data_IF_165738853876
#
_entry.id   IF_165738853876
#
_cell.length_a   1.000
_cell.length_b   1.000
_cell.length_c   1.000
_cell.angle_alpha   90.00
_cell.angle_beta   90.00
_cell.angle_gamma   90.00
#
_symmetry.space_group_name_H-M   'P 1'
#
loop_
_entity.id
_entity.type
_entity.pdbx_description
1 polymer ?
#
# COMPACT_ATOMS: atom_id res chain seq x y z
N UNK A 1 -2.39 -38.07 -3.44
CA UNK A 1 -1.65 -36.58 -2.93
C UNK A 1 -2.87 -35.77 -2.22
N UNK A 2 -3.22 -35.98 -1.30
CA UNK A 2 -4.53 -34.53 -0.42
C UNK A 2 -4.04 -33.27 -0.93
N UNK A 3 -4.92 -32.68 -1.76
CA UNK A 3 -4.80 -31.18 -1.94
C UNK A 3 -5.73 -30.42 -1.07
N UNK A 4 -5.19 -29.58 -0.41
CA UNK A 4 -6.17 -29.04 0.28
C UNK A 4 -7.14 -27.84 -0.03
N UNK A 5 -8.20 -27.74 0.11
CA UNK A 5 -9.28 -27.01 -0.83
C UNK A 5 -9.11 -25.98 0.47
N UNK A 6 -8.26 -24.76 -0.57
CA UNK A 6 -8.12 -23.20 0.04
C UNK A 6 -8.72 -22.48 -0.95
N UNK A 7 -9.85 -22.35 -1.50
CA UNK A 7 -10.48 -21.41 -2.41
C UNK A 7 -9.56 -20.82 -3.68
N UNK A 8 -8.06 -21.35 -4.02
CA UNK A 8 -7.18 -20.58 -5.03
C UNK A 8 -6.60 -19.88 -3.98
N UNK A 9 -6.28 -19.78 -2.73
CA UNK A 9 -5.56 -18.98 -1.72
C UNK A 9 -4.45 -19.47 -0.66
N UNK A 10 -4.62 -20.56 -0.88
CA UNK A 10 -3.67 -21.51 -0.55
C UNK A 10 -2.55 -21.50 -0.55
N UNK A 11 -1.25 -21.26 -0.20
CA UNK A 11 0.52 -21.33 -0.14
C UNK A 11 0.79 -22.60 0.22
N UNK A 12 -0.25 -23.20 1.20
CA UNK A 12 0.33 -24.31 1.99
C UNK A 12 -0.62 -24.78 2.93
N UNK A 13 -0.52 -26.00 3.57
CA UNK A 13 -1.55 -26.43 4.75
C UNK A 13 -0.52 -27.02 5.78
N UNK A 14 -0.87 -27.03 6.90
CA UNK A 14 -0.69 -27.16 8.37
C UNK A 14 -1.48 -27.54 9.04
N UNK A 15 -0.88 -28.63 10.39
CA UNK A 15 -1.92 -29.32 10.97
C UNK A 15 -2.04 -28.50 12.07
N UNK A 16 -3.20 -27.84 12.63
CA UNK A 16 -3.45 -26.98 13.86
C UNK A 16 -2.91 -27.68 15.22
N UNK A 17 -1.95 -27.03 15.62
CA UNK A 17 -1.99 -28.11 17.02
C UNK A 17 -3.17 -28.44 18.07
N UNK A 18 -4.09 -26.99 18.06
CA UNK A 18 -4.96 -27.27 19.14
C UNK A 18 -5.88 -28.61 18.47
N UNK A 19 -6.26 -27.86 17.23
CA UNK A 19 -7.71 -29.13 16.61
C UNK A 19 -7.13 -30.44 16.25
N UNK A 20 -5.85 -30.89 15.75
CA UNK A 20 -5.39 -31.71 15.17
C UNK A 20 -5.86 -31.27 13.84
N UNK A 21 -6.52 -30.90 13.24
CA UNK A 21 -6.87 -30.59 12.07
C UNK A 21 -6.57 -29.75 10.94
N UNK A 22 -6.26 -30.12 9.37
CA UNK A 22 -5.72 -29.46 9.01
C UNK A 22 -6.24 -28.12 8.21
N UNK A 23 -5.39 -26.59 8.29
CA UNK A 23 -6.07 -25.45 7.96
C UNK A 23 -4.72 -25.13 7.00
N UNK A 24 -5.35 -23.88 5.95
CA UNK A 24 -4.91 -23.64 5.01
C UNK A 24 -4.16 -22.60 5.32
N UNK A 25 -2.88 -21.93 4.95
CA UNK A 25 -1.76 -20.92 5.08
C UNK A 25 -2.16 -20.66 3.66
N UNK A 26 -3.92 -19.12 4.60
CA UNK A 26 -4.10 -17.87 3.99
C UNK A 26 -3.47 -16.63 2.64
N UNK A 27 -3.55 -16.58 1.32
CA UNK A 27 -2.91 -15.32 0.86
C UNK A 27 -4.06 -14.62 0.25
N UNK A 28 -3.22 -13.62 -0.21
CA UNK A 28 -4.44 -13.05 -1.10
C UNK A 28 -5.62 -12.28 0.10
N UNK A 29 -5.13 -11.80 1.35
CA UNK A 29 -5.91 -11.09 2.12
C UNK A 29 -7.44 -11.97 2.55
N UNK A 30 -7.27 -13.25 2.69
CA UNK A 30 -8.28 -14.11 2.84
C UNK A 30 -7.87 -14.81 4.72
N UNK A 31 -8.86 -15.10 5.01
CA UNK A 31 -8.54 -16.07 6.29
C UNK A 31 -9.90 -17.39 6.48
N UNK A 32 -9.86 -17.94 7.40
CA UNK A 32 -10.91 -18.94 8.00
C UNK A 32 -10.06 -20.36 7.37
N UNK A 33 -10.92 -21.53 7.61
CA UNK A 33 -10.33 -22.49 7.35
C UNK A 33 -9.46 -22.97 6.35
N UNK A 34 -9.97 -22.74 5.13
CA UNK A 34 -10.04 -22.92 3.64
C UNK A 34 -9.79 -21.23 3.04
N UNK A 35 -9.61 -20.83 3.45
CA UNK A 35 -9.33 -18.90 2.68
C UNK A 35 -10.77 -18.74 2.39
N UNK A 36 -12.15 -19.31 2.85
CA UNK A 36 -13.14 -18.86 2.41
C UNK A 36 -13.86 -17.20 2.87
N UNK A 37 -12.80 -16.56 3.86
CA UNK A 37 -13.33 -15.33 4.23
C UNK A 37 -12.13 -14.44 3.95
N UNK A 38 -13.04 -12.81 3.93
CA UNK A 38 -11.22 -11.60 3.67
C UNK A 38 -11.00 -11.61 5.20
N UNK A 39 -10.01 -11.39 5.38
CA UNK A 39 -9.64 -10.51 6.73
C UNK A 39 -10.34 -9.01 6.94
N UNK A 40 -10.54 -8.84 8.43
CA UNK A 40 -11.04 -7.35 8.25
C UNK A 40 -10.20 -6.45 7.89
N UNK A 41 -10.65 -5.60 7.32
CA UNK A 41 -10.24 -4.31 6.66
C UNK A 41 -9.85 -4.63 5.16
N UNK A 42 -10.55 -5.68 4.83
CA UNK A 42 -9.99 -6.11 3.63
C UNK A 42 -12.01 -6.82 3.02
N UNK A 43 -12.76 -6.13 3.55
CA UNK A 43 -14.19 -6.95 3.39
C UNK A 43 -15.27 -5.85 2.65
N UNK A 44 -14.29 -5.01 2.11
CA UNK A 44 -15.27 -3.69 1.24
C UNK A 44 -15.98 -3.87 -0.34
N UNK A 45 -15.69 -5.16 -0.47
CA UNK A 45 -16.22 -6.20 -1.64
C UNK A 45 -16.84 -7.98 -0.64
N UNK A 46 -17.89 -8.12 -1.54
CA UNK A 46 -17.86 -9.75 -1.29
C UNK A 46 -16.88 -10.88 -1.57
N UNK A 47 -16.19 -11.71 -0.41
CA UNK A 47 -15.44 -12.55 -1.10
C UNK A 47 -15.55 -13.25 -2.43
N UNK A 48 -14.82 -13.78 -3.15
CA UNK A 48 -14.48 -14.48 -4.25
C UNK A 48 -13.58 -15.48 -4.42
N UNK A 49 -13.87 -16.69 -4.56
CA UNK A 49 -13.06 -17.85 -4.62
C UNK A 49 -12.01 -17.13 -6.25
N UNK A 50 -10.75 -17.76 -5.95
CA UNK A 50 -9.58 -17.47 -6.37
C UNK A 50 -9.40 -15.39 -6.91
N UNK A 51 -10.27 -14.57 -6.35
CA UNK A 51 -9.89 -13.06 -6.29
C UNK A 51 -9.74 -12.56 -4.87
N UNK A 52 -7.86 -12.04 -4.97
CA UNK A 52 -7.91 -11.62 -3.63
C UNK A 52 -8.47 -10.46 -2.67
N UNK A 53 -9.02 -10.72 -1.53
CA UNK A 53 -9.79 -9.08 -0.73
C UNK A 53 -9.06 -7.91 -0.90
N UNK A 54 -9.75 -6.99 -1.04
CA UNK A 54 -9.47 -5.65 -1.59
C UNK A 54 -9.64 -4.80 -0.31
N UNK A 55 -8.74 -4.19 0.43
CA UNK A 55 -8.85 -3.17 1.48
C UNK A 55 -9.78 -1.69 0.60
N UNK A 56 -10.19 -1.35 1.62
CA UNK A 56 -10.45 0.31 1.35
C UNK A 56 -9.73 1.24 0.81
N UNK A 57 -9.51 1.45 -0.42
CA UNK A 57 -9.07 2.54 -1.18
C UNK A 57 -9.58 3.82 -1.08
N UNK A 58 -8.61 5.00 -0.85
CA UNK A 58 -8.93 6.39 -1.08
C UNK A 58 -8.32 6.80 -2.24
N UNK A 59 -9.03 7.39 -3.35
CA UNK A 59 -8.29 8.09 -4.27
C UNK A 59 -7.92 9.60 -4.01
N UNK A 60 -6.60 9.57 -4.15
CA UNK A 60 -5.64 10.90 -3.98
C UNK A 60 -5.65 12.02 -5.04
N UNK A 61 -5.26 11.38 -6.02
CA UNK A 61 -4.70 12.37 -7.26
C UNK A 61 -3.93 11.60 -8.41
N UNK A 62 -4.45 12.17 -9.73
CA UNK A 62 -3.57 11.67 -10.72
C UNK A 62 -2.24 12.89 -11.49
N UNK A 63 -1.52 12.09 -11.44
CA UNK A 63 -0.12 12.94 -12.09
C UNK A 63 0.47 12.70 -12.97
N UNK A 64 0.40 12.81 -13.69
CA UNK A 64 0.86 12.01 -15.61
C UNK A 64 -0.18 11.11 -15.56
N UNK A 65 0.56 9.98 -16.27
CA UNK A 65 -0.63 8.61 -16.53
C UNK A 65 -0.22 7.71 -15.08
N UNK A 66 -0.30 8.07 -13.82
CA UNK A 66 -0.78 7.69 -13.03
C UNK A 66 -1.36 8.26 -11.75
N UNK A 67 -2.28 7.18 -11.15
CA UNK A 67 -3.45 7.43 -9.96
C UNK A 67 -2.68 6.66 -8.61
N UNK A 68 -2.89 7.64 -7.61
CA UNK A 68 -2.30 7.88 -6.27
C UNK A 68 -3.27 7.30 -5.79
N UNK A 69 -3.58 6.24 -4.41
CA UNK A 69 -4.59 6.01 -3.75
C UNK A 69 -3.91 5.69 -2.41
N UNK A 70 -4.29 6.23 -1.15
CA UNK A 70 -4.43 5.62 -0.02
C UNK A 70 -4.96 3.97 0.40
N UNK A 71 -4.08 3.33 0.10
CA UNK A 71 -4.41 2.00 0.91
C UNK A 71 -5.03 1.37 2.23
N UNK A 72 -6.02 0.95 2.75
CA UNK A 72 -6.08 0.57 4.17
C UNK A 72 -5.15 -0.31 4.72
N UNK A 73 -3.95 -0.35 5.65
CA UNK A 73 -3.46 -1.06 6.00
C UNK A 73 -3.31 -1.73 7.26
N UNK A 74 -2.76 -3.23 7.45
CA UNK A 74 -3.18 -3.84 8.64
C UNK A 74 -1.81 -4.09 9.62
N UNK A 75 -1.58 -3.31 10.69
CA UNK A 75 -0.35 -4.09 11.45
C UNK A 75 0.76 -3.07 11.15
N UNK A 76 1.69 -3.06 11.88
CA UNK A 76 2.90 -1.65 11.71
C UNK A 76 3.13 -1.54 10.21
N UNK A 77 3.60 -0.15 10.25
CA UNK A 77 3.97 0.56 8.62
C UNK A 77 5.31 0.73 8.27
N UNK A 78 5.36 -0.33 8.20
CA UNK A 78 7.41 -0.86 7.75
C UNK A 78 7.60 -0.88 6.40
N UNK A 79 8.51 0.04 6.11
CA UNK A 79 9.00 -0.36 4.51
C UNK A 79 7.97 -2.01 3.34
N UNK A 80 8.68 -3.02 4.46
CA UNK A 80 7.83 -4.19 4.02
C UNK A 80 5.99 -4.41 3.91
N UNK A 81 5.60 -3.62 4.94
CA UNK A 81 4.43 -3.74 5.06
C UNK A 81 3.87 -2.68 3.78
N UNK A 82 4.25 -1.88 4.04
CA UNK A 82 3.77 -0.28 2.83
C UNK A 82 4.09 -1.39 1.12
N UNK A 83 5.07 -2.26 1.38
CA UNK A 83 5.31 -3.03 -0.37
C UNK A 83 3.98 -4.14 -0.09
N UNK A 84 4.36 -4.60 0.61
CA UNK A 84 3.23 -5.89 0.67
C UNK A 84 1.79 -5.21 0.66
N UNK A 85 1.35 -4.38 1.18
CA UNK A 85 0.14 -3.91 1.53
C UNK A 85 -0.75 -3.36 0.13
N UNK A 86 0.44 -2.62 -0.94
CA UNK A 86 0.43 -2.35 -2.11
C UNK A 86 0.20 -3.46 -3.13
N UNK A 87 1.19 -4.50 -3.43
CA UNK A 87 1.13 -5.42 -4.38
C UNK A 87 -0.39 -5.96 -3.74
N UNK A 88 -0.44 -6.71 -2.81
CA UNK A 88 -1.44 -7.28 -2.38
C UNK A 88 -2.92 -6.60 -3.21
N UNK A 89 -2.87 -5.55 -3.17
CA UNK A 89 -4.19 -4.65 -3.54
C UNK A 89 -3.61 -4.12 -5.27
N UNK A 90 -3.04 -5.23 -5.80
CA UNK A 90 -2.46 -5.60 -7.59
C UNK A 90 -1.91 -3.97 -7.75
N UNK A 91 -1.44 -3.18 -7.20
CA UNK A 91 -0.79 -1.78 -7.37
C UNK A 91 1.21 -1.81 -6.91
N UNK A 92 1.38 -0.87 -7.41
CA UNK A 92 2.27 -0.69 -7.24
C UNK A 92 2.52 0.43 -6.07
N UNK A 93 4.17 0.80 -5.47
CA UNK A 93 4.28 1.66 -4.21
C UNK A 93 5.32 2.54 -4.45
N UNK A 94 5.20 3.83 -4.65
CA UNK A 94 6.60 5.19 -4.93
C UNK A 94 7.23 4.97 -4.23
N UNK A 95 8.75 4.96 -4.06
CA UNK A 95 9.84 5.69 -3.92
C UNK A 95 9.62 6.34 -2.37
N UNK A 96 10.66 6.84 -1.60
CA UNK A 96 10.16 7.79 -0.51
C UNK A 96 10.95 9.01 -1.20
N UNK A 97 12.21 8.91 -2.43
CA UNK A 97 13.10 9.74 -3.10
C UNK A 97 13.25 9.38 -4.50
N UNK A 98 13.29 9.74 -5.42
CA UNK A 98 14.26 9.81 -6.83
C UNK A 98 14.60 10.52 -7.29
N UNK A 99 14.56 10.40 -8.64
CA UNK A 99 15.68 11.45 -9.35
C UNK A 99 17.03 11.67 -9.08
N UNK A 100 16.56 13.44 -8.35
CA UNK A 100 17.99 14.20 -7.70
C UNK A 100 18.38 13.86 -6.49
N UNK A 101 17.43 12.89 -5.60
CA UNK A 101 17.83 13.14 -4.32
C UNK A 101 18.96 10.98 -4.48
N UNK A 102 20.04 11.38 -3.73
CA UNK A 102 20.89 10.45 -3.67
C UNK A 102 20.77 9.75 -2.36
N UNK A 103 19.46 8.95 -2.54
CA UNK A 103 18.92 7.90 -1.93
C UNK A 103 17.52 7.73 -1.16
N UNK A 104 17.59 6.14 -0.17
CA UNK A 104 16.07 5.90 0.12
C UNK A 104 14.92 5.72 -1.27
N UNK A 105 15.66 4.95 -1.92
CA UNK A 105 14.81 4.02 -3.60
C UNK A 105 15.44 2.44 -3.70
N UNK A 106 15.15 2.04 -4.24
CA UNK A 106 15.24 1.11 -4.64
C UNK A 106 14.74 0.30 -6.14
N UNK A 107 15.13 -0.85 -7.17
CA UNK A 107 14.34 -0.54 -8.20
C UNK A 107 13.20 -1.22 -8.22
N UNK A 108 12.80 -1.38 -7.26
CA UNK A 108 11.28 -2.46 -7.24
C UNK A 108 10.42 -1.36 -7.04
N UNK A 109 10.63 -0.28 -6.54
CA UNK A 109 10.10 0.58 -5.98
C UNK A 109 9.76 1.93 -7.23
N UNK A 110 8.72 2.34 -7.28
CA UNK A 110 8.42 3.41 -7.89
C UNK A 110 9.19 4.78 -8.15
N UNK A 111 10.60 5.18 -9.05
CA UNK A 111 10.57 6.14 -9.19
C UNK A 111 9.97 7.71 -9.90
N UNK A 112 9.95 8.65 -8.74
CA UNK A 112 8.88 9.40 -9.48
C UNK A 112 9.61 10.86 -8.93
N UNK A 113 9.63 11.64 -10.17
CA UNK A 113 10.29 12.80 -10.28
C UNK A 113 9.84 14.07 -11.24
N UNK A 114 8.72 14.84 -10.34
CA UNK A 114 7.59 15.59 -10.95
C UNK A 114 8.39 16.98 -12.15
N UNK A 115 9.45 16.50 -12.61
CA UNK A 115 10.09 17.48 -13.25
C UNK A 115 9.92 18.87 -13.06
N UNK A 116 10.51 18.99 -11.05
CA UNK A 116 11.45 20.13 -10.67
C UNK A 116 10.83 20.61 -9.69
N UNK A 117 9.91 20.26 -9.36
CA UNK A 117 9.65 20.60 -8.00
C UNK A 117 10.05 19.94 -6.60
N UNK A 118 10.17 18.71 -6.63
CA UNK A 118 10.81 17.58 -5.86
C UNK A 118 11.58 16.71 -5.88
N UNK A 119 12.39 16.08 -5.08
CA UNK A 119 12.30 14.75 -5.62
C UNK A 119 12.07 13.54 -4.54
N UNK A 120 11.36 14.24 -3.53
CA UNK A 120 10.54 13.51 -2.59
C UNK A 120 9.21 13.86 -2.76
N UNK A 121 8.78 12.22 -2.49
CA UNK A 121 7.13 11.91 -3.14
C UNK A 121 6.36 12.43 -2.35
N UNK A 122 6.16 12.82 -1.20
CA UNK A 122 5.48 13.73 -0.15
C UNK A 122 5.53 14.88 -0.71
N UNK A 123 6.15 15.31 -1.00
CA UNK A 123 6.18 17.04 -1.64
C UNK A 123 5.83 17.30 -2.96
N UNK A 124 6.09 15.99 -4.03
CA UNK A 124 5.59 15.98 -4.79
C UNK A 124 4.34 15.72 -5.15
N UNK A 125 3.57 14.93 -4.09
CA UNK A 125 2.10 14.69 -3.88
C UNK A 125 1.40 16.14 -2.97
N UNK A 126 2.41 16.67 -2.16
CA UNK A 126 1.60 17.95 -1.31
C UNK A 126 1.28 19.15 -2.66
N UNK A 127 2.29 19.14 -3.80
CA UNK A 127 2.47 20.03 -4.20
C UNK A 127 1.13 20.18 -5.32
N UNK A 128 0.72 18.83 -5.77
CA UNK A 128 -0.13 18.51 -6.77
C UNK A 128 -1.63 18.14 -5.77
N UNK A 129 -2.00 18.11 -4.63
CA UNK A 129 -2.97 18.06 -3.75
C UNK A 129 -3.21 19.05 -3.38
N UNK A 130 -2.59 20.02 -2.80
CA UNK A 130 -2.30 21.28 -2.14
C UNK A 130 -2.35 22.66 -2.50
N UNK A 131 -1.15 22.46 -3.78
CA UNK A 131 -0.74 24.04 -4.15
C UNK A 131 0.51 24.42 -3.63
N UNK A 132 1.37 24.02 -2.50
CA UNK A 132 2.15 23.95 -2.17
C UNK A 132 3.49 22.48 -1.92
N UNK A 133 4.36 22.81 -1.61
CA UNK A 133 5.55 21.34 -1.65
C UNK A 133 5.54 21.09 -0.03
N UNK A 134 5.02 21.80 1.00
CA UNK A 134 4.97 21.37 2.38
C UNK A 134 3.93 20.00 2.45
N UNK A 135 4.37 19.22 2.85
CA UNK A 135 3.51 18.18 2.85
C UNK A 135 2.72 17.66 4.21
N UNK A 136 3.14 18.29 4.96
CA UNK A 136 2.50 18.61 7.11
C UNK A 136 1.68 19.82 6.86
N UNK A 137 1.37 20.68 5.94
CA UNK A 137 0.42 21.19 5.99
C UNK A 137 -0.91 21.04 4.63
N UNK A 138 -0.20 19.73 3.98
CA UNK A 138 -1.34 19.18 3.19
C UNK A 138 -2.61 18.18 3.92
N UNK A 139 -3.51 18.28 4.02
CA UNK A 139 -4.57 17.60 4.91
C UNK A 139 -4.93 16.15 3.86
N UNK A 140 -4.62 16.55 2.89
CA UNK A 140 -5.10 14.99 1.75
C UNK A 140 -3.76 14.48 2.26
N UNK A 141 -3.17 15.01 2.94
CA UNK A 141 -1.50 13.44 2.94
C UNK A 141 -1.72 13.27 4.28
N UNK A 142 -2.67 13.67 5.50
CA UNK A 142 -2.15 12.49 6.71
C UNK A 142 -2.75 11.38 6.31
N UNK A 143 -2.30 10.48 7.67
CA UNK A 143 -1.63 9.18 7.90
C UNK A 143 -1.10 8.52 6.10
N UNK A 144 -0.79 9.00 5.64
CA UNK A 144 -0.24 8.64 4.53
C UNK A 144 1.13 7.95 4.57
N UNK A 145 1.47 6.59 4.01
CA UNK A 145 2.96 6.20 4.45
C UNK A 145 3.86 5.91 2.93
N UNK A 146 5.04 6.47 2.42
CA UNK A 146 5.70 5.88 1.81
C UNK A 146 7.31 5.16 1.98
N UNK A 147 7.31 3.95 0.95
CA UNK A 147 8.38 3.08 1.10
C UNK A 147 9.60 3.90 1.62
N UNK A 148 10.48 3.90 2.09
CA UNK A 148 11.87 4.68 2.15
C UNK A 148 12.33 2.82 2.77
N UNK A 149 13.57 2.96 2.16
CA UNK A 149 14.39 1.43 2.32
C UNK A 149 15.61 2.63 2.96
N UNK A 150 16.29 1.35 3.98
CA UNK A 150 17.69 1.56 5.01
C UNK A 150 17.29 3.08 5.67
N UNK A 151 16.41 3.66 6.21
CA UNK A 151 16.63 4.62 7.28
C UNK A 151 16.81 4.31 8.50
N UNK A 152 15.82 3.30 8.47
CA UNK A 152 16.48 3.04 10.44
C UNK A 152 16.64 1.85 9.91
N UNK A 153 17.09 0.96 11.43
CA UNK A 153 17.11 -0.44 11.56
C UNK A 153 15.91 -1.26 12.01
N UNK A 154 14.98 -0.32 12.24
CA UNK A 154 13.52 -0.93 12.26
C UNK A 154 12.70 -0.91 11.15
N UNK A 155 13.25 -0.72 9.91
CA UNK A 155 12.35 -0.97 8.23
C UNK A 155 10.89 -0.06 8.29
N UNK A 156 11.26 0.78 9.05
CA UNK A 156 10.08 2.33 9.53
C UNK A 156 9.79 2.86 8.02
N UNK A 157 8.65 2.97 7.37
CA UNK A 157 7.95 3.36 6.66
C UNK A 157 8.13 5.50 6.64
N UNK A 158 8.41 6.10 5.73
CA UNK A 158 8.13 7.56 6.33
C UNK A 158 6.59 7.56 6.12
N UNK A 159 5.54 7.90 7.31
CA UNK A 159 4.75 8.57 7.52
C UNK A 159 4.53 10.21 7.44
N UNK A 160 3.31 10.40 7.42
CA UNK A 160 3.01 12.09 7.35
C UNK A 160 1.85 12.12 8.11
N UNK A 161 1.93 13.35 8.81
CA UNK A 161 0.84 13.72 9.66
C UNK A 161 0.66 15.42 9.61
N UNK A 162 -0.65 15.56 8.97
CA UNK A 162 -1.07 16.92 9.17
C UNK A 162 -0.59 17.88 10.56
N UNK A 163 -0.43 19.36 9.99
CA UNK A 163 -0.52 19.75 11.67
C UNK A 163 0.17 19.83 12.94
N UNK A 164 1.53 18.83 12.83
CA UNK A 164 2.27 18.52 13.62
C UNK A 164 3.67 19.56 13.85
N UNK A 165 3.36 20.09 13.14
CA UNK A 165 4.36 21.29 12.88
C UNK A 165 6.29 21.28 12.84
N UNK A 166 6.48 20.27 13.28
CA UNK A 166 7.69 19.84 13.19
C UNK A 166 8.31 18.64 12.73
N UNK A 167 7.44 17.63 12.52
CA UNK A 167 8.10 16.27 12.23
C UNK A 167 7.50 15.74 10.65
N UNK A 168 8.57 15.58 9.40
CA UNK A 168 8.40 14.67 8.30
C UNK A 168 8.90 13.65 8.57
N UNK A 169 8.43 12.18 8.01
CA UNK A 169 8.65 11.11 8.33
C UNK A 169 8.72 10.50 9.92
N UNK A 170 7.40 10.76 10.32
CA UNK A 170 6.72 10.43 11.85
C UNK A 170 7.29 8.92 11.66
N UNK A 171 7.78 8.22 13.30
CA UNK A 171 8.29 7.39 13.67
C UNK A 171 6.89 6.56 14.16
N UNK A 172 6.68 5.06 14.46
CA UNK A 172 5.91 4.64 15.49
C UNK A 172 4.30 4.59 15.41
N UNK A 173 3.58 5.08 14.33
CA UNK A 173 2.43 5.40 14.52
C UNK A 173 1.48 4.04 13.90
N UNK A 174 2.31 2.85 13.76
CA UNK A 174 1.84 1.71 13.82
C UNK A 174 1.36 0.82 15.04
N UNK A 175 1.41 1.95 16.34
CA UNK A 175 1.57 1.19 17.39
C UNK A 175 0.30 1.81 18.35
N UNK A 176 -0.44 3.25 18.07
CA UNK A 176 -0.83 3.59 18.84
C UNK A 176 -2.47 4.32 17.86
N UNK A 177 -2.90 4.18 16.85
CA UNK A 177 -3.57 4.22 16.13
C UNK A 177 -3.79 3.77 14.48
N UNK A 178 -5.04 2.95 14.71
CA UNK A 178 -5.73 2.59 13.44
C UNK A 178 -6.58 2.96 12.49
N UNK A 179 -6.87 3.53 11.99
CA UNK A 179 -6.15 2.49 10.46
C UNK A 179 -5.40 3.29 9.69
N UNK A 180 -4.16 3.15 9.57
CA UNK A 180 -3.15 4.22 8.75
C UNK A 180 -2.79 3.24 7.54
N UNK A 181 -2.34 4.27 6.30
CA UNK A 181 -2.60 3.64 5.32
C UNK A 181 -1.63 4.35 4.17
N UNK A 182 -0.81 3.19 3.81
CA UNK A 182 0.38 3.16 2.55
C UNK A 182 -0.01 4.22 1.62
N UNK A 183 0.67 4.62 0.58
CA UNK A 183 0.42 5.53 -0.59
C UNK A 183 0.83 4.65 -1.70
N UNK A 184 -0.02 4.15 -2.44
CA UNK A 184 -0.52 3.13 -3.35
C UNK A 184 -0.77 4.02 -4.90
N UNK A 185 0.04 3.36 -5.69
CA UNK A 185 -0.72 3.76 -7.38
C UNK A 185 -0.80 2.51 -8.32
N UNK A 186 -1.49 3.11 -9.01
CA UNK A 186 -1.81 2.39 -10.37
C UNK A 186 -1.28 3.05 -11.75
N UNK A 187 -0.93 2.56 -12.40
CA UNK A 187 -0.84 2.86 -13.70
C UNK A 187 -2.12 2.82 -14.64
N UNK A 188 -2.65 4.35 -14.76
CA UNK A 188 -3.64 4.22 -15.87
C UNK A 188 -3.51 4.03 -16.65
N UNK A 189 -3.57 2.28 -17.34
CA UNK A 189 -3.32 1.86 -18.47
C UNK A 189 -5.17 2.18 -19.13
N UNK A 190 -6.32 2.57 -18.49
CA UNK A 190 -7.03 3.33 -19.39
C UNK A 190 -7.28 4.19 -20.45
N UNK A 191 -5.96 4.64 -20.99
CA UNK A 191 -6.03 4.90 -22.17
C UNK A 191 -6.08 3.87 -23.06
N UNK A 192 -6.84 2.61 -22.80
CA UNK A 192 -6.68 1.84 -23.79
C UNK A 192 -7.95 2.49 -24.54
N UNK A 193 -8.37 2.93 -26.18
CA UNK A 193 -9.68 3.71 -26.20
C UNK A 193 -10.58 2.35 -26.29
N UNK A 194 -11.32 2.23 -25.40
CA UNK A 194 -12.83 1.92 -25.73
C UNK A 194 -13.73 2.88 -26.56
N UNK A 195 -13.12 2.05 -28.23
CA UNK A 195 -14.23 2.25 -29.38
C UNK A 195 -13.36 2.22 -30.46
N UNK A 196 -12.97 1.45 -31.19
CA UNK A 196 -13.01 1.68 -32.52
C UNK A 196 -13.03 0.04 -33.13
N UNK A 197 -14.68 -0.62 -32.92
CA UNK A 197 -15.13 -1.39 -33.90
C UNK A 197 -16.18 -0.88 -33.87
N UNK A 198 -16.39 -0.06 -34.97
CA UNK A 198 -17.63 0.12 -36.32
C UNK A 198 -17.45 0.94 -37.77
#
# INVERSE_FOLDING_TARGET
MVRCECNGFGKGCEINADSGQYECICSGNTQGRFCEECKPLYNQFPYQPGRPCQGQRVYLTTIGSWSFYKVQASGPMTSANVKATCEAAGMRYPCFASGRCTGYWTPDCIKYDDAGVSCETHRVLSFHLCGHDNPYRCESLDDTFVYMPEWWSDDSACGMKYNTDKWWCVRDWSRRYQPVRPVCRVRDLHMCPWNLYR
#
